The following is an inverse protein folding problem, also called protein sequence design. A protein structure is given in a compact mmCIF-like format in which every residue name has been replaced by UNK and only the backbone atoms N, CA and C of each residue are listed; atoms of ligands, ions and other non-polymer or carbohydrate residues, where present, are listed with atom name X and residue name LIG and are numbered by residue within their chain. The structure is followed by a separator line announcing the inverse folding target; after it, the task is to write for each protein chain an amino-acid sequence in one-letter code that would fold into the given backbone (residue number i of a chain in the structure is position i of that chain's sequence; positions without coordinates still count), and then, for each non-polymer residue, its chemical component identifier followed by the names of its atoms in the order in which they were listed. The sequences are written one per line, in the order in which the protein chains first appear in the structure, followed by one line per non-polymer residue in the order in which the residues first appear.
data_IF_767844892246
#
_entry.id   IF_767844892246
#
_cell.length_a   1.000
_cell.length_b   1.000
_cell.length_c   1.000
_cell.angle_alpha   90.00
_cell.angle_beta   90.00
_cell.angle_gamma   90.00
#
_symmetry.space_group_name_H-M   'P 1'
#
loop_
_entity.id
_entity.type
_entity.pdbx_description
1 polymer ?
#
# COMPACT_ATOMS: atom_id res chain seq x y z
N UNK A 1 -2.82 48.51 -5.95
CA UNK A 1 -2.83 47.78 -5.49
C UNK A 1 -4.09 47.37 -6.02
N UNK A 2 -4.01 45.92 -5.79
CA UNK A 2 -3.19 44.18 -5.47
C UNK A 2 -3.49 43.40 -6.11
N UNK A 3 -2.15 42.45 -5.95
CA UNK A 3 -1.89 41.24 -6.77
C UNK A 3 -2.74 40.23 -6.02
N UNK A 4 -3.70 40.05 -6.70
CA UNK A 4 -4.40 38.70 -6.14
C UNK A 4 -4.33 37.52 -7.31
N UNK A 5 -2.85 37.21 -6.24
CA UNK A 5 -2.23 35.60 -6.42
C UNK A 5 -3.18 34.81 -6.33
N UNK A 6 -3.86 34.01 -6.83
CA UNK A 6 -4.12 32.68 -7.18
C UNK A 6 -3.74 31.81 -7.81
N UNK A 7 -2.22 31.33 -7.57
CA UNK A 7 -2.14 29.68 -7.84
C UNK A 7 -2.98 28.95 -7.59
N UNK A 8 -4.04 28.41 -7.82
CA UNK A 8 -5.36 27.15 -7.80
C UNK A 8 -4.07 25.74 -8.76
N UNK A 9 -2.97 25.41 -9.03
CA UNK A 9 -2.15 24.50 -9.21
C UNK A 9 -1.51 23.63 -8.88
N UNK A 10 -2.09 22.95 -7.18
CA UNK A 10 -1.60 22.18 -6.89
C UNK A 10 -3.03 22.14 -5.26
N UNK A 11 -4.02 20.95 -5.83
CA UNK A 11 -3.34 19.65 -5.29
C UNK A 11 -4.04 18.50 -5.70
N UNK A 12 -3.69 18.35 -6.57
CA UNK A 12 -4.74 16.55 -7.38
C UNK A 12 -3.09 15.87 -7.44
N UNK A 13 -2.46 15.60 -5.92
CA UNK A 13 -1.22 14.74 -6.11
C UNK A 13 -2.19 13.66 -5.63
N UNK A 14 -3.11 13.17 -6.53
CA UNK A 14 -3.16 11.15 -6.28
C UNK A 14 -1.62 10.94 -7.23
N UNK A 15 -1.04 11.26 -5.97
CA UNK A 15 0.52 10.04 -6.66
C UNK A 15 -0.32 9.17 -6.66
N UNK A 16 0.20 8.79 -8.31
CA UNK A 16 0.67 7.46 -8.79
C UNK A 16 0.70 6.23 -7.91
N UNK A 17 0.22 5.93 -7.04
CA UNK A 17 0.91 5.28 -5.87
C UNK A 17 1.06 3.91 -6.38
N UNK A 18 2.39 3.44 -6.39
CA UNK A 18 2.59 2.30 -6.84
C UNK A 18 2.22 1.36 -6.70
N UNK A 19 1.34 0.67 -7.61
CA UNK A 19 0.97 -0.74 -7.23
C UNK A 19 1.64 -1.95 -6.80
N UNK A 20 1.86 -2.23 -5.38
CA UNK A 20 3.13 -3.85 -5.47
C UNK A 20 2.50 -4.95 -5.55
N UNK A 21 2.83 -5.82 -6.47
CA UNK A 21 2.28 -7.13 -6.62
C UNK A 21 2.60 -8.08 -5.37
N UNK A 22 1.49 -8.97 -5.41
CA UNK A 22 1.49 -10.41 -3.97
C UNK A 22 2.94 -10.36 -3.89
N UNK A 23 3.94 -11.11 -4.95
CA UNK A 23 5.25 -11.34 -4.69
C UNK A 23 6.33 -10.22 -4.52
N UNK A 24 6.06 -9.07 -4.63
CA UNK A 24 6.50 -7.80 -3.78
C UNK A 24 6.61 -7.49 -2.36
N UNK A 25 5.49 -7.82 -1.79
CA UNK A 25 5.12 -7.89 -0.61
C UNK A 25 5.57 -9.22 -0.17
N UNK A 26 5.22 -10.75 -0.50
CA UNK A 26 5.74 -11.82 0.27
C UNK A 26 7.21 -11.34 0.10
N UNK A 27 7.95 -11.32 -0.59
CA UNK A 27 9.91 -11.11 -0.59
C UNK A 27 10.36 -9.75 0.52
N UNK A 28 9.31 -8.61 0.78
CA UNK A 28 9.97 -7.69 1.81
C UNK A 28 8.49 -7.71 2.41
N UNK A 29 9.37 -8.08 3.88
CA UNK A 29 8.60 -7.81 5.02
C UNK A 29 7.93 -6.52 5.82
N UNK A 30 9.24 -5.56 5.28
CA UNK A 30 8.92 -4.45 6.08
C UNK A 30 8.04 -3.65 5.28
N UNK A 31 7.70 -3.76 3.71
CA UNK A 31 6.76 -3.25 2.97
C UNK A 31 5.52 -3.38 3.13
N UNK A 32 5.31 -4.83 3.60
CA UNK A 32 4.11 -5.35 4.11
C UNK A 32 3.36 -4.64 5.59
N UNK A 33 4.40 -4.72 6.20
CA UNK A 33 3.91 -3.97 7.53
C UNK A 33 3.92 -2.12 7.20
N UNK A 34 4.49 -2.11 6.78
CA UNK A 34 4.12 -0.36 6.45
C UNK A 34 2.77 -0.48 5.61
N UNK A 35 2.55 -0.90 4.63
CA UNK A 35 1.34 -1.25 3.98
C UNK A 35 0.04 -1.67 4.66
N UNK A 36 0.37 -2.38 5.43
CA UNK A 36 -0.72 -3.05 6.43
C UNK A 36 -0.99 -1.80 7.27
N UNK A 37 -0.22 -1.57 8.28
CA UNK A 37 -0.38 -0.27 8.88
C UNK A 37 -1.08 0.88 8.36
N UNK A 38 -0.58 0.91 7.19
CA UNK A 38 -1.42 2.40 6.02
C UNK A 38 -2.92 1.93 6.02
N UNK A 39 -3.06 0.74 5.54
CA UNK A 39 -4.68 0.69 5.33
C UNK A 39 -5.15 0.50 6.89
N UNK A 40 -4.94 -0.12 7.89
CA UNK A 40 -5.57 0.25 9.27
C UNK A 40 -5.86 1.54 10.00
N UNK A 41 -4.89 2.55 9.68
CA UNK A 41 -5.05 3.83 9.95
C UNK A 41 -5.93 4.58 8.77
N UNK A 42 -6.23 4.08 7.75
CA UNK A 42 -7.16 5.03 7.02
C UNK A 42 -6.28 5.97 5.92
N UNK A 43 -4.51 5.96 5.68
CA UNK A 43 -4.25 6.44 4.80
C UNK A 43 -4.12 5.98 3.70
N UNK A 44 -4.63 5.02 3.26
CA UNK A 44 -4.86 3.83 2.16
C UNK A 44 -6.31 3.80 1.86
N UNK A 45 -7.08 3.75 0.96
CA UNK A 45 -8.22 2.84 1.21
C UNK A 45 -7.97 1.36 1.24
N UNK A 46 -8.55 0.85 2.21
CA UNK A 46 -9.02 -0.40 2.68
C UNK A 46 -8.77 -1.36 1.38
N UNK A 47 -9.78 -1.03 0.71
CA UNK A 47 -10.29 -2.05 -0.75
C UNK A 47 -9.08 -1.44 -1.71
N UNK A 48 -8.57 -1.06 -1.22
CA UNK A 48 -7.32 -0.59 -2.50
C UNK A 48 -6.24 -1.74 -3.25
N UNK A 49 -5.98 -1.73 -4.35
CA UNK A 49 -4.99 -3.20 -4.59
C UNK A 49 -3.72 -3.08 -3.89
N UNK A 50 -2.80 -2.28 -3.02
CA UNK A 50 -2.05 -2.68 -2.38
C UNK A 50 -2.61 -3.34 -0.53
N UNK A 51 -3.47 -2.46 -0.19
CA UNK A 51 -4.09 -3.28 0.88
C UNK A 51 -4.66 -4.55 0.55
N UNK A 52 -5.12 -5.24 -0.72
CA UNK A 52 -5.71 -6.19 -1.43
C UNK A 52 -4.20 -7.74 -1.32
N UNK A 53 -2.99 -7.03 -1.89
CA UNK A 53 -2.08 -7.47 -1.95
C UNK A 53 -1.46 -7.92 -1.07
N UNK A 54 -0.94 -6.57 -0.04
CA UNK A 54 -0.36 -7.03 1.53
C UNK A 54 -0.71 -7.94 2.18
N UNK A 55 -2.26 -8.29 2.14
CA UNK A 55 -2.82 -9.30 3.08
C UNK A 55 -3.06 -10.29 2.57
N UNK A 56 -2.98 -10.72 0.82
CA UNK A 56 -2.51 -12.00 0.26
C UNK A 56 -1.33 -12.50 0.63
N UNK A 57 -0.24 -11.48 0.29
CA UNK A 57 0.92 -12.00 0.81
C UNK A 57 1.08 -12.75 2.44
N UNK A 58 0.53 -12.21 2.90
CA UNK A 58 0.79 -12.72 4.34
C UNK A 58 0.07 -13.98 4.77
N UNK A 59 -0.74 -14.25 4.00
CA UNK A 59 -1.87 -15.52 3.79
C UNK A 59 -0.87 -16.76 3.16
N UNK A 60 -0.42 -16.34 1.82
CA UNK A 60 0.51 -17.01 1.06
C UNK A 60 1.98 -17.53 1.88
N UNK A 61 2.48 -16.71 2.80
CA UNK A 61 3.73 -16.67 3.44
C UNK A 61 3.63 -17.54 4.68
N UNK A 62 2.55 -17.10 5.47
CA UNK A 62 1.74 -18.65 6.45
C UNK A 62 1.37 -19.56 5.80
N UNK A 63 0.86 -19.94 4.58
CA UNK A 63 0.80 -21.34 3.83
C UNK A 63 2.00 -21.75 3.84
N UNK A 64 3.13 -21.00 2.98
CA UNK A 64 4.51 -21.54 2.59
C UNK A 64 5.54 -21.76 3.79
N UNK A 65 5.20 -21.36 4.86
CA UNK A 65 5.52 -21.43 6.01
C UNK A 65 4.82 -23.06 6.54
N UNK A 66 3.80 -23.00 6.73
CA UNK A 66 2.77 -24.80 6.98
C UNK A 66 2.87 -25.81 6.13
N UNK A 67 3.56 -25.48 4.64
CA UNK A 67 3.69 -26.05 4.09
C UNK A 67 5.31 -26.97 4.01
N UNK A 68 6.33 -26.18 4.74
CA UNK A 68 7.76 -26.43 4.93
C UNK A 68 8.21 -27.45 5.59
N UNK A 69 6.96 -27.72 6.98
CA UNK A 69 7.07 -28.60 7.60
C UNK A 69 6.44 -30.11 7.45
N UNK A 70 6.49 -30.10 6.27
CA UNK A 70 5.33 -31.25 5.83
C UNK A 70 6.04 -31.91 5.25
#
# INVERSE_FOLDING_TARGET
MKKILMLITALFLFGCDRTYTVEEFKNDEKLTDEYQKKCQNGEIDGDSLNCQNSRKAVVVRNKVSNASWN
#
